data_IF_911770266615
#
_entry.id   IF_911770266615
#
_cell.length_a   1.000
_cell.length_b   1.000
_cell.length_c   1.000
_cell.angle_alpha   90.00
_cell.angle_beta   90.00
_cell.angle_gamma   90.00
#
_symmetry.space_group_name_H-M   'P 1'
#
loop_
_entity.id
_entity.type
_entity.pdbx_description
1 polymer ?
#
# COMPACT_ATOMS: atom_id res chain seq x y z
N UNK A 1 -6.14 -19.61 4.96
CA UNK A 1 -5.86 -19.17 3.93
C UNK A 1 -5.38 -17.47 5.07
N UNK A 2 -3.68 -17.32 4.78
CA UNK A 2 -3.76 -16.12 5.23
C UNK A 2 -4.13 -14.52 5.45
N UNK A 3 -4.83 -13.76 5.70
CA UNK A 3 -5.42 -12.26 5.57
C UNK A 3 -4.16 -11.80 5.50
N UNK A 4 -3.82 -10.57 4.43
CA UNK A 4 -2.59 -9.38 5.12
C UNK A 4 -3.65 -8.09 5.04
N UNK A 5 -3.38 -7.40 5.78
CA UNK A 5 -3.75 -6.00 5.54
C UNK A 5 -3.12 -5.06 5.40
N UNK A 6 -3.34 -4.41 3.92
CA UNK A 6 -1.88 -3.13 4.23
C UNK A 6 -2.47 -2.02 3.29
N UNK A 7 -1.78 -0.29 3.73
CA UNK A 7 -2.35 0.40 3.26
C UNK A 7 -1.51 0.98 2.63
N UNK A 8 -1.93 1.57 1.46
CA UNK A 8 -1.17 2.99 0.56
C UNK A 8 -1.31 4.14 0.94
N UNK A 9 -0.53 4.60 1.73
CA UNK A 9 -0.49 5.83 2.01
C UNK A 9 0.32 7.32 0.89
N UNK A 10 -1.33 8.26 0.80
CA UNK A 10 -0.62 9.18 0.18
C UNK A 10 -0.54 10.37 0.51
N UNK A 11 -0.30 11.55 0.06
CA UNK A 11 -0.20 12.95 0.50
C UNK A 11 -1.25 13.61 0.02
N UNK A 12 -1.69 13.30 -1.19
CA UNK A 12 -2.54 14.60 -1.70
C UNK A 12 -4.27 13.47 -1.80
N UNK A 13 -5.36 13.95 -1.79
CA UNK A 13 -6.09 13.54 -2.40
C UNK A 13 -6.62 13.07 -3.58
N UNK A 14 -5.77 14.23 -4.77
CA UNK A 14 -5.74 13.89 -6.04
C UNK A 14 -4.55 12.46 -6.40
N UNK A 15 -3.79 11.99 -5.54
CA UNK A 15 -3.13 10.86 -5.66
C UNK A 15 -3.91 9.69 -5.57
N UNK A 16 -4.55 9.72 -4.38
CA UNK A 16 -5.61 8.93 -4.13
C UNK A 16 -6.72 8.64 -4.93
N UNK A 17 -7.08 9.07 -5.97
CA UNK A 17 -8.10 9.18 -6.91
C UNK A 17 -7.59 8.22 -7.94
N UNK A 18 -6.09 8.76 -8.43
CA UNK A 18 -5.28 8.10 -9.17
C UNK A 18 -4.89 6.51 -9.10
N UNK A 19 -4.18 6.27 -7.65
CA UNK A 19 -4.02 4.74 -7.35
C UNK A 19 -5.60 4.08 -7.24
N UNK A 20 -7.01 4.64 -7.09
CA UNK A 20 -8.24 3.98 -6.96
C UNK A 20 -8.35 3.64 -8.31
N UNK A 21 -8.61 4.92 -9.18
CA UNK A 21 -8.68 4.68 -11.13
C UNK A 21 -10.50 4.45 -10.73
N UNK A 22 -10.64 4.44 -12.46
CA UNK A 22 -12.21 4.27 -12.51
C UNK A 22 -12.40 2.88 -11.95
N UNK A 23 -13.80 3.13 -10.91
CA UNK A 23 -14.26 1.94 -10.84
C UNK A 23 -13.19 1.01 -9.97
N UNK A 24 -12.16 1.37 -9.15
CA UNK A 24 -11.11 0.65 -8.36
C UNK A 24 -10.03 -0.14 -9.18
N UNK A 25 -10.81 -0.35 -10.65
CA UNK A 25 -9.59 -1.06 -11.23
C UNK A 25 -7.93 -0.54 -11.25
N UNK A 26 -7.44 0.39 -10.97
CA UNK A 26 -5.88 0.59 -10.86
C UNK A 26 -5.21 -0.14 -9.63
N UNK A 27 -6.17 -0.10 -8.59
CA UNK A 27 -6.12 -0.51 -7.02
C UNK A 27 -6.27 -2.25 -6.96
N UNK A 28 -7.12 -2.57 -8.34
CA UNK A 28 -7.49 -4.40 -8.45
C UNK A 28 -6.05 -4.86 -9.03
N UNK A 29 -5.94 -3.83 -10.42
CA UNK A 29 -4.23 -3.98 -10.86
C UNK A 29 -3.28 -4.02 -9.56
N UNK A 30 -2.75 -3.39 -8.84
CA UNK A 30 -1.65 -3.26 -7.93
C UNK A 30 -1.79 -4.47 -7.15
N UNK A 31 -2.92 -4.46 -6.59
CA UNK A 31 -3.17 -5.49 -5.73
C UNK A 31 -2.87 -7.13 -6.24
N UNK A 32 -3.31 -7.10 -7.70
CA UNK A 32 -3.32 -9.01 -8.21
C UNK A 32 -2.19 -9.09 -8.65
N UNK A 33 -1.16 -7.99 -8.77
CA UNK A 33 0.13 -8.30 -9.13
C UNK A 33 0.92 -8.42 -7.63
N UNK A 34 0.72 -7.12 -6.58
CA UNK A 34 1.23 -7.81 -5.58
C UNK A 34 1.33 -8.77 -4.84
N UNK A 35 -0.41 -9.37 -5.13
CA UNK A 35 -0.47 -10.93 -4.59
C UNK A 35 0.15 -12.29 -5.20
N UNK A 36 0.56 -11.82 -6.57
CA UNK A 36 1.22 -12.78 -7.35
C UNK A 36 2.40 -13.15 -6.74
N UNK A 37 2.94 -12.01 -6.49
CA UNK A 37 4.36 -11.65 -6.12
C UNK A 37 4.44 -12.49 -4.58
N UNK A 38 3.59 -12.17 -3.50
CA UNK A 38 4.01 -12.58 -2.46
C UNK A 38 3.47 -14.38 -2.32
N UNK A 39 2.51 -14.31 -3.04
CA UNK A 39 2.22 -15.99 -3.06
C UNK A 39 3.30 -16.69 -3.51
N UNK A 40 3.96 -16.50 -4.68
CA UNK A 40 5.05 -16.81 -5.09
C UNK A 40 6.20 -16.89 -4.14
N UNK A 41 6.79 -15.68 -3.26
CA UNK A 41 7.79 -15.50 -2.06
C UNK A 41 7.20 -16.26 -1.21
N UNK A 42 6.23 -16.62 -0.55
CA UNK A 42 5.89 -17.23 0.27
C UNK A 42 5.19 -18.98 0.15
N UNK A 43 5.33 -19.02 -1.34
CA UNK A 43 4.78 -20.83 -1.79
C UNK A 43 3.23 -20.76 -1.12
N UNK A 44 2.65 -20.01 -0.77
CA UNK A 44 1.52 -20.04 -0.10
C UNK A 44 0.12 -18.91 -0.31
N UNK A 45 -0.83 -19.42 -0.48
CA UNK A 45 -1.73 -18.46 -0.61
C UNK A 45 -2.23 -17.55 0.14
N UNK A 46 -2.63 -16.29 -0.11
CA UNK A 46 -2.91 -15.15 0.36
C UNK A 46 -4.07 -14.32 0.04
N UNK A 47 -4.60 -13.53 1.26
CA UNK A 47 -6.25 -12.78 0.81
C UNK A 47 -5.13 -11.42 1.47
N UNK A 48 -5.16 -10.94 0.25
CA UNK A 48 -4.43 -9.53 -0.07
C UNK A 48 -5.45 -8.27 0.37
N UNK A 49 -5.77 -7.62 1.52
CA UNK A 49 -6.85 -6.25 1.58
C UNK A 49 -6.20 -5.11 1.74
N UNK A 50 -6.00 -4.70 0.39
CA UNK A 50 -5.34 -2.93 0.05
C UNK A 50 -6.31 -1.71 0.51
N UNK A 51 -5.69 -1.21 1.27
CA UNK A 51 -6.67 0.54 1.37
C UNK A 51 -5.79 1.80 0.88
N UNK A 52 -6.41 2.73 0.74
CA UNK A 52 -5.79 4.00 0.29
C UNK A 52 -6.01 4.95 1.07
N UNK A 53 -4.87 5.72 2.10
CA UNK A 53 -5.51 6.71 3.16
C UNK A 53 -4.64 7.72 2.61
N UNK A 54 -5.32 9.00 2.36
CA UNK A 54 -4.25 10.23 2.39
C UNK A 54 -3.64 10.96 4.18
N UNK A 55 -2.59 10.90 3.66
CA UNK A 55 -2.03 11.80 4.87
C UNK A 55 -1.18 12.41 4.74
N UNK A 56 -1.74 13.70 4.80
CA UNK A 56 -1.12 15.30 3.90
C UNK A 56 0.48 15.26 4.38
N UNK A 57 1.69 15.49 4.17
CA UNK A 57 2.79 16.24 4.23
C UNK A 57 3.71 14.70 5.05
N UNK A 58 3.47 13.98 5.25
CA UNK A 58 4.14 12.45 5.90
C UNK A 58 5.51 12.50 5.67
N UNK A 59 5.99 12.82 4.41
CA UNK A 59 7.52 12.74 3.69
C UNK A 59 8.16 13.54 4.56
N UNK A 60 7.73 15.09 5.23
CA UNK A 60 8.33 15.97 5.64
C UNK A 60 8.33 15.75 7.51
N UNK A 61 7.52 14.40 7.61
CA UNK A 61 7.41 14.27 9.15
C UNK A 61 8.35 12.88 9.53
N UNK A 62 8.93 13.56 10.76
CA UNK A 62 10.23 12.17 10.92
C UNK A 62 9.52 10.94 11.88
N UNK A 63 8.39 11.27 12.47
CA UNK A 63 8.09 10.20 13.40
C UNK A 63 7.04 9.37 12.34
N UNK A 64 6.70 9.91 10.79
CA UNK A 64 5.91 9.06 9.89
C UNK A 64 6.99 8.15 8.85
N UNK A 65 7.96 9.02 8.66
CA UNK A 65 9.10 8.44 8.11
C UNK A 65 9.38 7.06 9.06
N UNK A 66 9.84 7.53 10.29
CA UNK A 66 10.34 6.18 10.90
C UNK A 66 9.21 5.06 11.29
N UNK A 67 7.40 5.85 10.99
CA UNK A 67 6.43 4.44 11.14
C UNK A 67 6.88 3.74 10.22
N UNK A 68 7.29 3.74 8.79
CA UNK A 68 6.93 3.60 7.90
C UNK A 68 7.95 2.56 7.22
N UNK A 69 9.02 3.17 8.42
CA UNK A 69 10.34 2.20 7.81
C UNK A 69 11.45 3.01 7.10
N UNK A 70 11.37 4.32 6.93
CA UNK A 70 12.38 5.08 5.67
C UNK A 70 13.42 5.78 6.42
N UNK A 71 13.58 5.39 8.30
CA UNK A 71 14.24 6.41 8.76
C UNK A 71 15.35 4.99 8.41
N UNK A 72 16.55 5.71 8.11
CA UNK A 72 17.96 5.21 8.11
C UNK A 72 19.04 4.81 9.19
N UNK A 73 18.27 5.11 10.36
CA UNK A 73 18.73 4.28 11.87
C UNK A 73 18.75 2.88 11.90
N UNK A 74 19.17 2.16 10.85
CA UNK A 74 19.67 0.58 11.62
C UNK A 74 21.05 0.78 12.39
#
# INVERSE_FOLDING_TARGET
VYEVHATIVVERPTQKQILIGKGGSMLKDIGTEARKEINKILDTKIHLILFVKVKKDWRNRPSDLKAFGYDKSE
#
